data_IF_076155282726
#
_entry.id   IF_076155282726
#
_cell.length_a   1.000
_cell.length_b   1.000
_cell.length_c   1.000
_cell.angle_alpha   90.00
_cell.angle_beta   90.00
_cell.angle_gamma   90.00
#
_symmetry.space_group_name_H-M   'P 1'
#
loop_
_entity.id
_entity.type
_entity.pdbx_description
1 polymer ?
#
# COMPACT_ATOMS: atom_id res chain seq x y z
N UNK A 1 8.15 -21.96 -3.90
CA UNK A 1 7.85 -20.50 -5.02
C UNK A 1 7.26 -19.27 -4.74
N UNK A 2 5.81 -19.75 -3.68
CA UNK A 2 4.33 -19.18 -3.95
C UNK A 2 4.62 -17.73 -3.81
N UNK A 3 5.20 -17.60 -2.73
CA UNK A 3 5.14 -15.95 -1.93
C UNK A 3 6.09 -15.09 -3.19
N UNK A 4 7.02 -15.86 -3.98
CA UNK A 4 7.98 -14.59 -4.83
C UNK A 4 6.53 -14.13 -6.26
N UNK A 5 5.95 -15.27 -6.53
CA UNK A 5 4.74 -15.01 -8.11
C UNK A 5 3.62 -13.69 -7.15
N UNK A 6 3.33 -14.09 -5.71
CA UNK A 6 2.40 -13.48 -5.08
C UNK A 6 3.21 -11.76 -4.99
N UNK A 7 4.04 -11.76 -4.31
CA UNK A 7 4.83 -10.17 -4.73
C UNK A 7 4.81 -9.70 -5.90
N UNK A 8 5.80 -10.21 -7.37
CA UNK A 8 5.55 -9.86 -8.56
C UNK A 8 4.11 -9.28 -8.93
N UNK A 9 3.31 -10.23 -8.35
CA UNK A 9 1.44 -10.19 -8.95
C UNK A 9 1.23 -8.55 -8.52
N UNK A 10 1.56 -8.77 -7.05
CA UNK A 10 1.07 -7.51 -6.07
C UNK A 10 1.99 -6.08 -7.07
N UNK A 11 3.31 -6.18 -7.32
CA UNK A 11 3.85 -5.35 -7.71
C UNK A 11 3.22 -4.62 -8.89
N UNK A 12 3.23 -5.79 -9.93
CA UNK A 12 2.05 -5.12 -10.89
C UNK A 12 1.17 -4.29 -11.00
N UNK A 13 0.03 -4.79 -9.91
CA UNK A 13 -0.98 -3.93 -9.45
C UNK A 13 -0.61 -2.89 -9.10
N UNK A 14 0.17 -2.85 -8.04
CA UNK A 14 0.86 -1.19 -7.69
C UNK A 14 1.17 -0.85 -8.64
N UNK A 15 2.00 -0.95 -9.67
CA UNK A 15 2.86 -0.30 -10.95
C UNK A 15 1.52 0.65 -11.63
N UNK A 16 0.67 -0.63 -12.14
CA UNK A 16 -0.39 0.11 -12.76
C UNK A 16 -1.47 1.62 -11.94
N UNK A 17 -1.75 0.94 -10.75
CA UNK A 17 -2.15 2.30 -9.61
C UNK A 17 -1.69 3.34 -9.78
N UNK A 18 -0.21 3.06 -9.56
CA UNK A 18 0.54 4.16 -9.39
C UNK A 18 0.69 5.31 -10.96
N UNK A 19 0.90 4.57 -12.23
CA UNK A 19 0.16 5.09 -13.55
C UNK A 19 -1.31 5.85 -13.68
N UNK A 20 -2.30 5.03 -13.26
CA UNK A 20 -3.57 5.74 -12.97
C UNK A 20 -3.56 7.51 -12.17
N UNK A 21 -2.49 6.88 -10.68
CA UNK A 21 -2.46 8.47 -10.52
C UNK A 21 -1.82 9.22 -10.42
N UNK A 22 -0.52 9.26 -11.65
CA UNK A 22 0.26 10.09 -12.11
C UNK A 22 -0.25 10.73 -13.47
N UNK A 23 -1.27 9.98 -14.00
CA UNK A 23 -2.04 9.63 -14.83
C UNK A 23 -2.83 11.17 -14.69
N UNK A 24 -3.78 10.95 -13.42
CA UNK A 24 -5.26 11.58 -13.39
C UNK A 24 -4.63 13.38 -12.77
N UNK A 25 -3.73 13.16 -12.60
CA UNK A 25 -2.77 14.35 -11.42
C UNK A 25 -2.29 14.96 -12.72
N UNK A 26 -1.94 14.76 -13.30
CA UNK A 26 -0.85 15.60 -14.89
C UNK A 26 0.45 15.45 -13.90
N UNK A 27 1.00 14.44 -13.82
CA UNK A 27 2.46 14.24 -12.88
C UNK A 27 2.93 13.60 -13.65
N UNK A 28 2.50 12.66 -14.59
CA UNK A 28 3.33 11.57 -15.53
C UNK A 28 4.21 12.40 -16.79
N UNK A 29 5.71 11.95 -16.57
CA UNK A 29 6.86 12.66 -17.63
C UNK A 29 7.40 13.64 -17.08
N UNK A 30 6.66 14.27 -15.94
CA UNK A 30 7.45 15.45 -15.01
C UNK A 30 8.71 15.29 -14.02
N UNK A 31 8.97 16.28 -13.87
CA UNK A 31 10.38 15.79 -12.78
C UNK A 31 9.87 15.83 -11.33
N UNK A 32 8.53 16.22 -11.20
CA UNK A 32 7.61 15.75 -9.81
C UNK A 32 6.99 14.46 -10.05
N UNK A 33 6.91 13.76 -10.77
CA UNK A 33 6.79 12.21 -11.06
C UNK A 33 7.35 11.51 -9.71
N UNK A 34 6.18 10.95 -8.51
CA UNK A 34 7.05 10.18 -7.77
C UNK A 34 7.09 8.97 -8.04
N UNK A 35 7.36 8.58 -8.96
CA UNK A 35 7.40 7.00 -9.80
C UNK A 35 8.75 7.37 -10.03
N UNK A 36 9.63 8.31 -10.21
CA UNK A 36 10.89 8.59 -10.64
C UNK A 36 12.12 8.73 -9.49
N UNK A 37 11.59 8.41 -8.37
CA UNK A 37 11.96 8.91 -6.97
C UNK A 37 13.09 7.29 -6.63
N UNK A 38 14.00 7.90 -5.96
CA UNK A 38 14.85 6.49 -5.58
C UNK A 38 14.54 6.25 -3.91
N UNK A 39 14.33 5.30 -3.44
CA UNK A 39 14.66 5.18 -1.92
C UNK A 39 15.68 4.48 -1.26
N UNK A 40 15.77 4.71 -0.18
CA UNK A 40 16.73 3.55 0.64
C UNK A 40 15.86 1.99 1.03
N UNK A 41 16.21 1.26 0.98
CA UNK A 41 15.59 -0.33 1.23
C UNK A 41 16.72 -0.55 2.29
N UNK A 42 15.91 -1.39 3.20
CA UNK A 42 16.15 -1.80 4.41
C UNK A 42 17.87 -2.62 3.78
N UNK A 43 18.76 -2.84 4.46
CA UNK A 43 19.55 -3.96 4.60
C UNK A 43 19.26 -5.14 4.41
N UNK A 44 19.64 -6.04 3.84
CA UNK A 44 19.89 -7.61 4.05
C UNK A 44 18.36 -8.00 3.72
N UNK A 45 18.45 -7.71 2.41
CA UNK A 45 16.45 -8.41 1.64
C UNK A 45 16.93 -9.69 1.12
N UNK A 46 18.07 -9.72 1.32
CA UNK A 46 18.13 -11.30 0.85
C UNK A 46 17.62 -12.39 1.88
N UNK A 47 17.84 -11.89 3.50
CA UNK A 47 16.81 -12.95 4.14
C UNK A 47 15.55 -12.92 3.91
N UNK A 48 14.76 -13.58 4.46
CA UNK A 48 13.46 -13.65 4.04
C UNK A 48 12.56 -13.35 5.04
N UNK A 49 13.01 -13.06 5.77
CA UNK A 49 12.15 -12.12 7.36
C UNK A 49 11.92 -10.82 6.68
N UNK A 50 13.22 -10.25 6.68
CA UNK A 50 13.36 -8.82 6.17
C UNK A 50 12.59 -8.32 5.54
N UNK A 51 12.85 -9.31 3.77
CA UNK A 51 12.03 -9.02 2.86
C UNK A 51 10.30 -9.05 3.50
N UNK A 52 10.11 -10.03 4.20
CA UNK A 52 8.33 -9.78 4.55
C UNK A 52 7.95 -9.04 5.51
N UNK A 53 9.00 -8.29 6.19
CA UNK A 53 9.06 -6.93 7.16
C UNK A 53 8.84 -5.31 5.81
N UNK A 54 9.53 -5.75 5.46
CA UNK A 54 9.42 -4.62 4.24
C UNK A 54 7.79 -4.70 3.57
N UNK A 55 7.75 -5.79 3.43
CA UNK A 55 6.22 -5.59 2.22
C UNK A 55 5.08 -5.70 3.29
N UNK A 56 5.44 -5.77 4.58
CA UNK A 56 3.93 -5.55 5.80
C UNK A 56 4.18 -3.96 6.10
N UNK A 57 5.04 -3.57 5.99
CA UNK A 57 5.59 -1.93 6.26
C UNK A 57 4.79 -1.17 5.45
N UNK A 58 5.02 -1.94 4.02
CA UNK A 58 4.52 -1.01 2.76
C UNK A 58 3.29 -1.31 2.54
N UNK A 59 2.45 -2.27 3.04
CA UNK A 59 0.77 -2.48 2.76
C UNK A 59 0.49 -2.12 3.96
N UNK A 60 1.04 -1.68 5.34
CA UNK A 60 0.49 -1.36 6.17
C UNK A 60 0.33 0.73 5.87
N UNK A 61 1.31 0.86 5.64
CA UNK A 61 1.54 2.50 4.84
C UNK A 61 0.38 3.23 3.92
N UNK A 62 0.32 1.79 2.77
CA UNK A 62 -0.88 2.30 1.95
C UNK A 62 -1.82 2.28 2.80
N UNK A 63 -2.51 1.60 4.08
CA UNK A 63 -3.80 1.75 4.53
C UNK A 63 -4.10 2.82 4.95
N UNK A 64 -2.43 3.00 5.79
CA UNK A 64 -2.98 4.39 6.51
C UNK A 64 -3.02 5.99 5.44
N UNK A 65 -2.23 5.69 4.29
CA UNK A 65 -2.51 7.22 3.16
C UNK A 65 -3.42 7.10 2.97
N UNK A 66 -4.29 5.28 2.06
CA UNK A 66 -5.57 6.30 2.03
C UNK A 66 -6.95 6.31 3.23
N UNK A 67 -6.34 5.36 4.36
CA UNK A 67 -7.61 6.13 5.58
C UNK A 67 -7.43 7.66 5.32
N UNK A 68 -6.31 8.19 5.74
CA UNK A 68 -6.32 9.66 5.52
C UNK A 68 -6.55 10.06 4.64
N UNK A 69 -6.58 10.09 3.22
CA UNK A 69 -7.05 10.57 2.01
C UNK A 69 -8.60 10.19 2.22
N UNK A 70 -9.35 9.17 2.70
CA UNK A 70 -10.70 9.41 2.95
C UNK A 70 -11.35 10.08 3.51
N UNK A 71 -10.75 10.10 5.15
CA UNK A 71 -10.96 11.48 5.96
C UNK A 71 -10.89 12.85 5.26
N UNK A 72 -9.70 13.40 4.18
CA UNK A 72 -9.53 14.82 3.87
C UNK A 72 -10.09 14.98 2.68
N UNK A 73 -10.63 13.98 1.85
CA UNK A 73 -11.50 13.79 0.67
C UNK A 73 -13.31 14.16 0.63
N UNK A 74 -13.67 15.33 -0.15
CA UNK A 74 -14.83 15.48 -0.74
C UNK A 74 -15.51 14.06 -0.53
N UNK A 75 -16.75 14.09 -0.48
CA UNK A 75 -18.21 13.45 -1.00
C UNK A 75 -18.29 12.53 -2.44
N UNK A 76 -17.73 13.91 -2.97
CA UNK A 76 -17.50 12.57 -4.41
C UNK A 76 -16.45 11.71 -5.01
N UNK A 77 -15.27 11.73 -3.85
CA UNK A 77 -13.96 11.38 -4.42
C UNK A 77 -13.86 10.17 -3.34
N UNK A 78 -15.01 10.33 -2.27
CA UNK A 78 -14.73 9.15 -1.49
C UNK A 78 -15.00 7.57 -1.81
N UNK A 79 -15.67 7.41 -2.97
CA UNK A 79 -16.15 6.02 -2.87
C UNK A 79 -14.57 5.24 -3.32
N UNK A 80 -13.63 5.76 -4.65
CA UNK A 80 -12.57 5.52 -5.36
C UNK A 80 -11.46 5.30 -3.96
N UNK A 81 -11.56 5.91 -3.18
CA UNK A 81 -10.34 5.96 -1.52
C UNK A 81 -11.00 5.24 -0.85
N UNK A 82 -12.09 4.87 -1.00
CA UNK A 82 -12.42 3.62 0.10
C UNK A 82 -12.25 2.42 -0.58
N UNK A 83 -12.69 2.08 -1.56
CA UNK A 83 -12.44 0.42 -2.57
C UNK A 83 -11.05 0.87 -2.95
N UNK A 84 -9.79 2.10 -2.66
CA UNK A 84 -8.57 1.70 -2.31
C UNK A 84 -7.99 1.01 -1.25
N UNK A 85 -8.28 1.79 0.10
CA UNK A 85 -8.38 1.23 1.40
C UNK A 85 -8.57 -0.07 1.51
N UNK A 86 -10.05 -0.29 1.02
CA UNK A 86 -10.24 -2.13 1.07
C UNK A 86 -9.23 -3.00 0.54
N UNK A 87 -8.73 -2.70 -0.80
CA UNK A 87 -8.01 -3.18 -1.00
C UNK A 87 -6.03 -3.41 -0.60
N UNK A 88 -6.03 -2.30 -0.03
CA UNK A 88 -4.87 -2.28 0.68
C UNK A 88 -4.81 -3.06 1.97
N UNK A 89 -5.91 -2.68 2.75
CA UNK A 89 -6.36 -3.63 4.36
C UNK A 89 -6.08 -5.52 3.69
N UNK A 90 -6.78 -5.83 2.34
CA UNK A 90 -6.80 -7.07 2.04
C UNK A 90 -5.75 -7.40 1.99
N UNK A 91 -4.52 -6.81 0.98
CA UNK A 91 -2.77 -6.77 0.58
C UNK A 91 -2.67 -7.14 1.79
N UNK A 92 -2.40 -6.17 3.30
CA UNK A 92 -1.83 -6.27 3.91
C UNK A 92 -2.12 -7.30 5.10
N UNK A 93 -3.36 -8.11 5.33
CA UNK A 93 -3.86 -9.16 5.96
C UNK A 93 -3.30 -10.13 4.64
N UNK A 94 -3.21 -10.07 3.45
CA UNK A 94 -2.66 -11.42 2.96
C UNK A 94 -0.68 -11.13 3.38
N UNK A 95 -0.14 -10.55 3.24
CA UNK A 95 0.93 -10.02 3.69
C UNK A 95 1.29 -10.47 5.44
N UNK A 96 0.09 -10.86 6.04
CA UNK A 96 0.32 -11.32 7.28
C UNK A 96 0.69 -9.84 8.18
N UNK A 97 0.48 -8.62 7.96
CA UNK A 97 0.58 -7.77 8.57
C UNK A 97 -0.12 -7.69 9.95
N UNK A 98 0.80 -7.06 11.27
CA UNK A 98 -0.44 -6.80 12.16
C UNK A 98 -1.61 -6.31 12.31
N UNK A 99 -2.75 -6.54 12.57
CA UNK A 99 -3.79 -5.96 12.88
C UNK A 99 -3.94 -5.04 13.93
N UNK A 100 -4.52 -3.48 13.47
CA UNK A 100 -4.58 -2.69 14.33
C UNK A 100 -5.85 -2.41 15.09
N UNK A 101 -6.10 -2.74 16.14
CA UNK A 101 -7.13 -3.28 17.07
C UNK A 101 -8.00 -1.77 17.17
N UNK A 102 -9.36 -2.18 17.02
CA UNK A 102 -10.32 -0.99 17.02
C UNK A 102 -10.28 -0.24 18.59
N UNK A 103 -9.93 1.07 18.58
CA UNK A 103 -10.43 2.16 20.16
C UNK A 103 -10.98 1.39 20.73
N UNK A 104 -10.92 0.73 21.61
CA UNK A 104 -11.79 0.13 22.72
C UNK A 104 -12.50 -0.97 22.42
N UNK A 105 -11.67 -2.01 21.56
CA UNK A 105 -11.68 -3.36 21.24
C UNK A 105 -10.76 -3.98 21.20
N UNK A 106 -9.73 -4.02 22.01
CA UNK A 106 -8.24 -4.97 21.99
C UNK A 106 -8.57 -6.25 21.25
N UNK A 107 -9.53 -7.05 21.49
CA UNK A 107 -9.69 -8.31 21.33
C UNK A 107 -10.06 -8.78 20.30
N UNK A 108 -10.55 -7.48 18.93
CA UNK A 108 -11.00 -7.68 17.44
C UNK A 108 -9.77 -7.17 16.99
N UNK A 109 -8.41 -7.12 17.26
CA UNK A 109 -7.26 -7.06 16.38
C UNK A 109 -7.61 -8.19 15.43
N UNK A 110 -7.97 -8.42 14.13
CA UNK A 110 -8.05 -9.64 13.42
C UNK A 110 -8.56 -8.84 12.31
#
# INVERSE_FOLDING_TARGET
EPRRVAARAAAAVHRTRAETWALVWALDATTSDPRRATYALPAGLDDPATALALAQSLAMGLTTTYATAVADSARASRPELIASLLAASSDAAAWGAPAVAFPGLPERAG
#
